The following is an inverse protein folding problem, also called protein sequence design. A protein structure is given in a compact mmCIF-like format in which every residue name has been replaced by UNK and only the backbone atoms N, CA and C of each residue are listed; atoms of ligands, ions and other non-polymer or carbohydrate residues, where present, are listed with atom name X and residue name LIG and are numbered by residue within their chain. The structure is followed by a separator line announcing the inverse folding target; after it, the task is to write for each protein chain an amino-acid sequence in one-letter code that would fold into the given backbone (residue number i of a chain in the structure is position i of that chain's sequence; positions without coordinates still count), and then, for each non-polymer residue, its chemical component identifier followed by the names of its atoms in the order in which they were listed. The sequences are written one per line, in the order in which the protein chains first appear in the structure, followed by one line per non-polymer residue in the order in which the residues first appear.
data_IF_060322426133
#
_entry.id   IF_060322426133
#
_cell.length_a   1.000
_cell.length_b   1.000
_cell.length_c   1.000
_cell.angle_alpha   90.00
_cell.angle_beta   90.00
_cell.angle_gamma   90.00
#
_symmetry.space_group_name_H-M   'P 1'
#
loop_
_entity.id
_entity.type
_entity.pdbx_description
1 polymer ?
#
# COMPACT_ATOMS: atom_id res chain seq x y z
N UNK A 1 22.78 -25.34 46.09
CA UNK A 1 21.59 -26.29 46.06
C UNK A 1 20.62 -24.75 45.89
N UNK A 2 19.94 -24.65 45.16
CA UNK A 2 19.91 -25.00 43.39
C UNK A 2 19.97 -23.58 42.64
N UNK A 3 20.48 -23.41 41.79
CA UNK A 3 20.69 -22.41 40.51
C UNK A 3 18.86 -22.29 39.79
N UNK A 4 18.42 -21.53 40.10
CA UNK A 4 17.10 -21.16 39.52
C UNK A 4 17.40 -20.74 37.69
N UNK A 5 17.27 -21.22 37.02
CA UNK A 5 17.23 -21.10 35.61
C UNK A 5 16.41 -19.75 34.97
N UNK A 6 17.00 -18.74 34.77
CA UNK A 6 16.44 -17.89 33.93
C UNK A 6 15.94 -18.13 32.98
N UNK A 7 14.32 -18.09 32.56
CA UNK A 7 13.50 -17.99 31.18
C UNK A 7 13.58 -17.04 30.81
N UNK A 8 14.68 -16.39 29.65
CA UNK A 8 14.94 -15.88 28.86
C UNK A 8 13.90 -16.22 28.04
N UNK A 9 13.02 -15.30 27.96
CA UNK A 9 11.79 -15.05 27.05
C UNK A 9 12.83 -14.67 25.59
N UNK A 10 13.51 -14.81 25.13
CA UNK A 10 14.13 -14.54 23.61
C UNK A 10 12.95 -15.22 23.00
N UNK A 11 12.01 -14.30 22.31
CA UNK A 11 10.90 -15.29 21.25
C UNK A 11 10.86 -13.58 20.21
N UNK A 12 11.26 -13.44 19.17
CA UNK A 12 10.94 -13.09 18.06
C UNK A 12 10.50 -11.31 18.12
N UNK A 13 11.28 -10.82 18.25
CA UNK A 13 10.95 -9.32 17.88
C UNK A 13 11.23 -9.84 16.13
N UNK A 14 10.03 -9.99 15.26
CA UNK A 14 10.08 -9.99 14.12
C UNK A 14 10.46 -8.66 13.37
N UNK A 15 11.99 -8.34 13.84
CA UNK A 15 12.16 -7.25 12.92
C UNK A 15 12.19 -7.50 11.56
N UNK A 16 11.19 -6.79 10.83
CA UNK A 16 9.68 -6.99 9.17
C UNK A 16 11.35 -6.31 9.13
N UNK A 17 12.06 -7.18 8.43
CA UNK A 17 13.23 -6.53 7.30
C UNK A 17 12.79 -6.11 6.12
N UNK A 18 12.64 -4.97 5.96
CA UNK A 18 12.05 -4.18 5.24
C UNK A 18 13.09 -3.68 4.23
N UNK A 19 12.80 -5.47 3.46
CA UNK A 19 13.51 -4.98 2.05
C UNK A 19 14.09 -3.68 1.02
N UNK A 20 14.79 -3.26 1.16
CA UNK A 20 15.06 -1.87 0.51
C UNK A 20 14.57 -2.27 -1.52
N UNK A 21 13.90 -1.09 -1.53
CA UNK A 21 13.18 -1.33 -2.88
C UNK A 21 14.38 -0.81 -4.08
N UNK A 22 14.56 -1.44 -4.65
CA UNK A 22 15.62 -1.19 -5.95
C UNK A 22 15.11 -0.11 -6.81
N UNK A 23 16.17 1.01 -6.63
CA UNK A 23 16.10 2.44 -7.34
C UNK A 23 15.38 2.08 -8.72
N UNK A 24 16.05 1.28 -9.77
CA UNK A 24 15.20 0.93 -10.80
C UNK A 24 13.55 0.50 -11.26
N UNK A 25 13.07 -0.19 -9.67
CA UNK A 25 11.79 -0.61 -9.02
C UNK A 25 11.55 0.80 -9.20
N UNK A 26 11.99 1.86 -7.90
CA UNK A 26 10.91 2.82 -7.61
C UNK A 26 10.70 3.95 -8.81
N UNK A 27 11.99 3.96 -9.50
CA UNK A 27 11.83 4.78 -10.91
C UNK A 27 10.81 4.67 -11.87
N UNK A 28 10.42 2.91 -11.77
CA UNK A 28 9.32 2.56 -12.93
C UNK A 28 7.76 2.82 -11.88
N UNK A 29 7.98 2.61 -10.46
CA UNK A 29 6.69 3.16 -9.86
C UNK A 29 6.56 4.25 -9.91
N UNK A 30 7.44 5.29 -9.52
CA UNK A 30 7.26 6.95 -9.74
C UNK A 30 6.61 7.03 -10.99
N UNK A 31 7.00 6.59 -12.56
CA UNK A 31 6.39 7.08 -13.66
C UNK A 31 4.91 6.18 -13.68
N UNK A 32 4.18 5.89 -13.03
CA UNK A 32 3.13 5.16 -12.56
C UNK A 32 2.24 6.31 -11.74
N UNK A 33 2.90 6.80 -11.04
CA UNK A 33 1.93 7.57 -10.48
C UNK A 33 1.29 8.85 -10.82
N UNK A 34 -0.08 8.68 -10.18
CA UNK A 34 -1.17 9.83 -10.78
C UNK A 34 -2.27 8.53 -11.68
N UNK A 35 -1.56 7.45 -12.08
CA UNK A 35 -2.47 6.47 -13.34
C UNK A 35 -3.62 5.58 -12.61
N UNK A 36 -4.72 5.73 -13.60
CA UNK A 36 -5.55 4.80 -12.64
C UNK A 36 -5.65 3.84 -13.53
N UNK A 37 -6.42 3.00 -12.36
CA UNK A 37 -6.45 1.22 -12.98
C UNK A 37 -7.81 1.02 -12.33
N UNK A 38 -8.33 -0.11 -12.68
CA UNK A 38 -9.49 -0.51 -12.08
C UNK A 38 -9.25 -2.31 -11.59
N UNK A 39 -8.74 -2.22 -10.09
CA UNK A 39 -8.90 -3.52 -8.96
C UNK A 39 -10.12 -3.82 -8.23
N UNK A 40 -10.73 -4.71 -8.74
CA UNK A 40 -11.34 -5.40 -7.56
C UNK A 40 -12.52 -4.72 -7.95
N UNK A 41 -12.58 -4.41 -9.45
CA UNK A 41 -13.85 -4.06 -9.99
C UNK A 41 -14.13 -2.35 -9.34
N UNK A 42 -13.11 -1.75 -8.88
CA UNK A 42 -12.99 -0.30 -8.37
C UNK A 42 -12.01 0.70 -9.22
N UNK A 43 -12.18 1.74 -9.54
CA UNK A 43 -11.13 2.38 -10.13
C UNK A 43 -10.52 3.12 -8.86
N UNK A 44 -9.16 2.48 -8.85
CA UNK A 44 -7.66 3.20 -7.92
C UNK A 44 -6.73 4.16 -8.33
N UNK A 45 -6.53 5.25 -7.52
CA UNK A 45 -5.36 5.73 -8.28
C UNK A 45 -3.96 5.71 -7.75
N UNK A 46 -3.52 5.20 -8.64
CA UNK A 46 -1.61 5.62 -7.39
C UNK A 46 -1.51 6.76 -7.46
N UNK A 47 -1.22 7.26 -5.98
CA UNK A 47 -1.43 8.97 -5.65
C UNK A 47 0.06 8.79 -4.88
N UNK A 48 0.73 7.65 -4.34
CA UNK A 48 1.99 8.16 -3.63
C UNK A 48 2.92 6.66 -3.50
N UNK A 49 4.20 6.59 -3.07
CA UNK A 49 4.68 5.21 -2.37
C UNK A 49 5.60 5.78 -1.84
N UNK A 50 5.71 5.03 -0.75
CA UNK A 50 6.90 5.24 0.12
C UNK A 50 7.83 3.97 0.28
N UNK A 51 9.20 4.04 0.67
CA UNK A 51 10.04 3.52 -0.32
C UNK A 51 10.08 2.67 0.71
N UNK A 52 10.06 3.63 2.29
CA UNK A 52 11.04 3.28 3.53
C UNK A 52 10.04 2.31 3.89
N UNK A 53 8.30 2.66 3.80
CA UNK A 53 7.82 1.23 4.17
C UNK A 53 7.33 0.32 3.39
N UNK A 54 7.79 0.01 2.02
CA UNK A 54 8.11 -0.50 1.02
C UNK A 54 6.02 -0.60 0.41
N UNK A 55 5.74 0.39 0.37
CA UNK A 55 3.90 0.56 0.40
C UNK A 55 3.69 1.28 -1.13
N UNK A 56 3.03 0.85 -1.35
CA UNK A 56 2.51 2.02 -2.84
C UNK A 56 0.80 2.53 -2.04
N UNK A 57 0.51 3.54 -2.35
CA UNK A 57 -0.57 4.32 -1.91
C UNK A 57 -1.63 4.41 -3.05
N UNK A 58 -3.05 3.80 -3.21
CA UNK A 58 -3.74 4.22 -4.33
C UNK A 58 -4.81 5.09 -3.42
N UNK A 59 -5.40 5.65 -4.45
CA UNK A 59 -6.86 6.12 -3.66
C UNK A 59 -7.72 6.06 -4.64
N UNK A 60 -8.66 5.74 -4.05
CA UNK A 60 -10.53 5.31 -4.84
C UNK A 60 -10.89 6.52 -5.50
N UNK A 61 -10.80 6.43 -6.42
CA UNK A 61 -11.55 7.74 -7.61
C UNK A 61 -13.30 7.01 -7.49
N UNK A 62 -13.93 7.11 -6.41
CA UNK A 62 -15.58 6.81 -6.18
C UNK A 62 -15.55 8.64 -6.33
N UNK A 63 -16.55 8.78 -7.28
CA UNK A 63 -17.07 10.05 -7.29
C UNK A 63 -17.58 10.84 -5.64
N UNK A 64 -17.06 11.66 -5.27
CA UNK A 64 -17.21 12.26 -4.12
C UNK A 64 -18.72 12.30 -3.93
N UNK A 65 -19.17 11.17 -2.31
CA UNK A 65 -20.72 11.80 -2.22
C UNK A 65 -20.97 13.16 -2.05
N UNK A 66 -22.08 13.65 -2.66
CA UNK A 66 -22.03 15.13 -1.98
C UNK A 66 -22.22 15.32 -0.78
N UNK A 67 -21.59 16.86 -0.55
CA UNK A 67 -20.94 17.08 1.08
C UNK A 67 -22.69 16.87 1.87
N UNK A 68 -22.92 16.24 2.28
CA UNK A 68 -24.13 15.99 3.45
C UNK A 68 -23.54 17.05 4.24
N UNK A 69 -24.38 17.97 4.56
CA UNK A 69 -23.98 19.12 5.95
C UNK A 69 -24.89 17.80 6.68
N UNK A 70 -23.78 17.85 7.59
CA UNK A 70 -24.64 17.45 9.01
C UNK A 70 -25.69 18.22 9.40
N UNK A 71 -26.64 17.28 10.54
CA UNK A 71 -27.37 18.62 11.25
C UNK A 71 -27.30 19.60 12.57
N UNK A 72 -25.86 19.72 12.17
CA UNK A 72 -25.21 20.55 12.77
C UNK A 72 -23.95 21.45 11.91
N UNK A 73 -24.36 21.36 10.55
CA UNK A 73 -23.21 22.61 10.06
C UNK A 73 -22.15 22.09 9.76
N UNK A 74 -21.49 20.68 9.93
CA UNK A 74 -20.23 20.39 9.93
C UNK A 74 -20.22 20.10 8.71
N UNK A 75 -19.67 19.67 7.79
CA UNK A 75 -19.07 19.60 6.61
C UNK A 75 -18.34 18.09 7.01
N UNK A 76 -18.99 17.09 6.72
CA UNK A 76 -18.63 15.45 7.25
C UNK A 76 -17.80 14.96 5.75
N UNK A 77 -16.47 15.55 5.70
CA UNK A 77 -15.84 14.83 4.81
C UNK A 77 -15.47 13.63 4.81
N UNK A 78 -16.11 12.92 3.97
CA UNK A 78 -15.93 11.38 3.47
C UNK A 78 -14.76 11.74 2.57
N UNK A 79 -13.54 11.51 2.58
CA UNK A 79 -12.36 10.97 1.93
C UNK A 79 -12.24 10.15 1.29
N UNK A 80 -11.61 9.73 -0.09
CA UNK A 80 -12.14 8.80 -1.03
C UNK A 80 -10.88 7.64 -0.25
N UNK A 81 -11.26 6.44 -0.23
CA UNK A 81 -10.84 5.40 -0.04
C UNK A 81 -9.11 4.99 -0.43
N UNK A 82 -8.68 4.79 0.91
CA UNK A 82 -7.07 4.89 0.37
C UNK A 82 -6.88 3.02 0.89
N UNK A 83 -5.78 2.83 -0.12
CA UNK A 83 -5.94 1.54 -0.34
C UNK A 83 -3.93 1.48 -0.06
N UNK A 84 -3.47 0.86 0.86
CA UNK A 84 -2.13 0.52 0.71
C UNK A 84 -1.90 -1.10 0.49
N UNK A 85 -1.08 -0.94 -0.82
CA UNK A 85 -0.22 -2.30 -1.38
C UNK A 85 1.34 -2.44 -0.99
N UNK A 86 1.28 -3.46 -0.64
CA UNK A 86 2.93 -3.64 -0.19
C UNK A 86 3.49 -4.20 -1.45
N UNK A 87 4.23 -3.40 -1.77
CA UNK A 87 5.36 -3.74 -3.12
C UNK A 87 6.27 -5.19 -2.88
N UNK A 88 6.91 -5.50 -2.03
CA UNK A 88 7.63 -6.59 -1.74
C UNK A 88 7.02 -7.31 -0.39
N UNK A 89 7.68 -8.88 -1.27
CA UNK A 89 7.09 -9.73 0.25
C UNK A 89 8.47 -10.07 1.64
N UNK A 90 7.87 -9.33 2.62
CA UNK A 90 8.62 -9.26 3.76
C UNK A 90 10.11 -10.66 3.74
N UNK A 91 9.13 -11.93 3.62
CA UNK A 91 10.10 -13.28 3.49
C UNK A 91 10.63 -13.63 2.44
N UNK A 92 10.40 -13.23 1.27
CA UNK A 92 11.04 -14.13 0.07
C UNK A 92 11.89 -12.46 -0.61
N UNK A 93 11.21 -11.19 -0.73
CA UNK A 93 11.75 -10.16 -1.12
C UNK A 93 11.12 -10.37 -2.96
N UNK A 94 10.23 -10.96 -3.28
CA UNK A 94 9.65 -11.03 -4.63
C UNK A 94 8.52 -9.84 -4.11
N UNK A 95 7.89 -9.64 -5.33
CA UNK A 95 6.97 -8.81 -5.56
C UNK A 95 5.47 -9.58 -5.38
N UNK A 96 5.31 -8.69 -4.14
CA UNK A 96 3.51 -9.17 -3.95
C UNK A 96 2.34 -9.59 -5.05
N UNK A 97 1.98 -10.30 -4.82
CA UNK A 97 0.64 -10.75 -5.54
C UNK A 97 -0.27 -9.28 -5.86
N UNK A 98 -0.42 -9.24 -5.21
CA UNK A 98 -1.36 -7.78 -5.16
C UNK A 98 -0.83 -6.47 -6.13
N UNK A 99 0.78 -6.68 -5.93
CA UNK A 99 1.76 -5.74 -6.56
C UNK A 99 1.72 -6.14 -7.92
N UNK A 100 2.04 -7.23 -8.02
CA UNK A 100 1.60 -7.64 -9.40
C UNK A 100 0.70 -7.53 -10.41
N UNK A 101 -0.15 -7.61 -9.96
CA UNK A 101 -2.13 -7.30 -10.13
C UNK A 101 -2.00 -6.23 -10.58
N UNK A 102 -1.69 -5.04 -9.43
CA UNK A 102 -1.58 -3.50 -9.76
C UNK A 102 -0.76 -3.62 -10.59
N UNK A 103 0.32 -3.83 -11.00
CA UNK A 103 1.26 -3.54 -12.35
C UNK A 103 0.50 -3.84 -13.27
N UNK A 104 -0.02 -5.02 -13.49
CA UNK A 104 -0.87 -5.57 -14.76
C UNK A 104 -1.55 -4.64 -14.80
N UNK A 105 -2.62 -4.26 -14.15
CA UNK A 105 -3.65 -3.24 -14.50
C UNK A 105 -3.35 -2.01 -14.85
N UNK A 106 -2.16 -1.32 -14.45
CA UNK A 106 -1.52 -0.13 -14.44
C UNK A 106 -1.02 -0.45 -16.11
N UNK A 107 -0.70 -0.68 -16.30
CA UNK A 107 -0.27 -1.59 -17.54
C UNK A 107 -1.21 -1.70 -18.97
N UNK A 108 -2.36 -2.30 -18.80
CA UNK A 108 -3.14 -2.93 -19.41
C UNK A 108 -3.76 -1.06 -19.92
N UNK A 109 -3.99 -0.17 -18.48
CA UNK A 109 -4.82 1.31 -18.78
C UNK A 109 -3.83 2.10 -19.53
N UNK A 110 -2.43 1.96 -19.85
CA UNK A 110 -1.67 2.58 -20.76
C UNK A 110 -1.15 2.11 -22.06
N UNK A 111 -2.03 1.02 -22.94
CA UNK A 111 -2.11 0.46 -24.11
C UNK A 111 -3.43 1.16 -24.48
N UNK A 112 -4.61 1.60 -24.22
CA UNK A 112 -5.40 2.11 -23.87
C UNK A 112 -5.61 3.54 -24.29
#
# INVERSE_FOLDING_TARGET
MGESPARKLDSVSQMTHIRTIDAALLQRLRTLLGHRCELDGQVWRLIDIVPGEGLVVLESDLARPPIQMDQYGRASHRANAIRQIRILDPVEGALTLEMQDLLDCLKSTLRA
#
